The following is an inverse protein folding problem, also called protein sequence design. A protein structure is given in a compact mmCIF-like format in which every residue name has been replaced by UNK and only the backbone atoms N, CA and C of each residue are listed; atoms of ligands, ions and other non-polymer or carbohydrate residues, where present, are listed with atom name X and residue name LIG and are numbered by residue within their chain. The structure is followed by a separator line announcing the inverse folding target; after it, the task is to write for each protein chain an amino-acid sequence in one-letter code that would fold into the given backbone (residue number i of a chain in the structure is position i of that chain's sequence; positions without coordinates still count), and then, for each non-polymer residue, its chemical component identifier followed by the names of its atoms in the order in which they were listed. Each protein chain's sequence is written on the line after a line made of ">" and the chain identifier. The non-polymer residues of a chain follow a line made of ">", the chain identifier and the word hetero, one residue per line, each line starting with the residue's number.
data_IF_706124989067
#
_entry.id   IF_706124989067
#
_cell.length_a   1.000
_cell.length_b   1.000
_cell.length_c   1.000
_cell.angle_alpha   90.00
_cell.angle_beta   90.00
_cell.angle_gamma   90.00
#
_symmetry.space_group_name_H-M   'P 1'
#
loop_
_entity.id
_entity.type
_entity.pdbx_description
1 polymer ?
#
# COMPACT_ATOMS: atom_id res chain seq x y z
N UNK A 1 20.42 25.82 4.90
CA UNK A 1 19.12 25.33 4.75
C UNK A 1 18.97 23.71 5.11
N UNK A 2 20.02 23.23 5.71
CA UNK A 2 20.02 21.29 5.79
C UNK A 2 19.76 21.30 7.10
N UNK A 3 19.61 22.41 8.45
CA UNK A 3 18.88 21.84 9.52
C UNK A 3 17.44 21.76 9.92
N UNK A 4 16.46 22.24 9.44
CA UNK A 4 14.95 21.75 9.33
C UNK A 4 14.59 20.24 8.93
N UNK A 5 15.42 20.03 7.59
CA UNK A 5 15.01 19.02 6.66
C UNK A 5 15.88 17.82 7.78
N UNK A 6 16.74 17.77 8.39
CA UNK A 6 17.56 17.06 9.07
C UNK A 6 16.71 16.62 10.13
N UNK A 7 16.13 17.90 10.89
CA UNK A 7 15.87 17.99 12.09
C UNK A 7 14.47 17.04 12.02
N UNK A 8 13.90 16.73 10.52
CA UNK A 8 12.44 16.28 10.12
C UNK A 8 13.20 15.11 9.91
N UNK A 9 13.56 14.76 9.67
CA UNK A 9 14.18 13.42 9.38
C UNK A 9 14.79 12.39 10.59
N UNK A 10 15.18 12.86 11.59
CA UNK A 10 15.45 11.98 12.54
C UNK A 10 14.36 12.03 13.24
N UNK A 11 13.34 12.91 13.30
CA UNK A 11 12.26 12.81 14.14
C UNK A 11 11.13 12.07 13.47
N UNK A 12 11.12 11.74 12.13
CA UNK A 12 10.41 10.53 11.80
C UNK A 12 11.02 9.30 11.49
N UNK A 13 12.12 8.87 11.87
CA UNK A 13 12.99 7.85 12.10
C UNK A 13 13.00 7.34 13.52
N UNK A 14 12.79 8.43 14.30
CA UNK A 14 12.84 8.18 16.06
C UNK A 14 11.40 7.34 16.24
N UNK A 15 10.31 8.26 15.46
CA UNK A 15 8.72 7.76 15.51
C UNK A 15 8.73 6.68 15.37
N UNK A 16 8.98 6.37 13.76
CA UNK A 16 9.11 5.12 13.03
C UNK A 16 9.51 3.72 14.44
N UNK A 17 11.02 4.12 14.57
CA UNK A 17 11.39 2.54 15.38
C UNK A 17 10.67 2.72 16.24
N UNK A 18 9.82 3.75 17.30
CA UNK A 18 9.64 3.84 18.30
C UNK A 18 7.83 2.85 17.97
N UNK A 19 7.72 3.38 16.93
CA UNK A 19 6.21 2.23 16.71
C UNK A 19 6.04 1.20 15.88
N UNK A 20 7.52 0.39 15.45
CA UNK A 20 7.65 -0.46 15.51
C UNK A 20 8.35 -1.82 16.54
N UNK A 21 8.28 -1.11 17.36
CA UNK A 21 9.25 -1.43 18.74
C UNK A 21 7.62 -2.85 19.07
N UNK A 22 6.36 -2.21 19.32
CA UNK A 22 5.17 -3.01 19.70
C UNK A 22 4.76 -4.74 18.52
N UNK A 23 5.31 -4.31 17.57
CA UNK A 23 5.29 -4.92 16.51
C UNK A 23 5.29 -7.31 16.90
N UNK A 24 6.05 -7.65 17.56
CA UNK A 24 6.19 -8.72 18.26
C UNK A 24 4.74 -8.97 19.09
N UNK A 25 4.25 -8.77 19.72
CA UNK A 25 3.24 -8.35 20.54
C UNK A 25 2.00 -8.01 19.60
N UNK A 26 1.77 -7.17 19.05
CA UNK A 26 0.63 -6.55 18.09
C UNK A 26 0.38 -7.56 16.49
N UNK A 27 1.66 -8.65 16.87
CA UNK A 27 1.62 -9.17 15.13
C UNK A 27 0.36 -10.54 15.28
N UNK A 28 0.13 -11.49 16.26
CA UNK A 28 -0.88 -12.11 15.91
C UNK A 28 -2.44 -11.47 15.87
N UNK A 29 -2.65 -10.36 16.45
CA UNK A 29 -3.98 -9.16 16.21
C UNK A 29 -4.42 -8.34 15.60
N UNK A 30 -2.97 -8.10 15.13
CA UNK A 30 -2.79 -7.16 13.16
C UNK A 30 -3.29 -8.88 12.75
N UNK A 31 -2.96 -9.83 12.34
CA UNK A 31 -2.90 -10.94 10.92
C UNK A 31 -4.47 -11.59 10.93
N UNK A 32 -4.90 -11.46 12.10
CA UNK A 32 -6.09 -11.68 12.23
C UNK A 32 -6.77 -10.15 12.10
N UNK A 33 -6.60 -9.50 11.60
CA UNK A 33 -7.65 -8.31 11.75
C UNK A 33 -7.63 -8.52 10.13
N UNK A 34 -6.30 -8.39 9.22
CA UNK A 34 -5.81 -8.37 7.98
C UNK A 34 -6.41 -9.49 7.36
N UNK A 35 -6.49 -10.82 8.12
CA UNK A 35 -7.34 -11.75 7.28
C UNK A 35 -9.00 -11.75 7.56
N UNK A 36 -9.32 -11.43 8.62
CA UNK A 36 -10.86 -11.23 8.94
C UNK A 36 -11.46 -9.88 7.38
N UNK A 37 -10.71 -8.54 7.23
CA UNK A 37 -10.76 -7.42 6.25
C UNK A 37 -10.82 -8.33 5.12
N UNK A 38 -9.84 -9.11 4.89
CA UNK A 38 -9.70 -9.72 3.38
C UNK A 38 -10.49 -10.97 2.91
N UNK A 39 -10.91 -11.76 4.03
CA UNK A 39 -12.11 -12.17 3.74
C UNK A 39 -13.55 -11.74 3.70
N UNK A 40 -13.51 -10.54 4.42
CA UNK A 40 -15.06 -9.62 4.49
C UNK A 40 -15.05 -9.59 2.78
N UNK A 41 -13.94 -8.46 2.37
CA UNK A 41 -14.07 -7.53 1.01
C UNK A 41 -14.27 -9.02 -0.05
N UNK A 42 -13.08 -9.93 -0.35
CA UNK A 42 -12.96 -10.75 -1.00
C UNK A 42 -13.13 -12.29 -0.75
N UNK A 43 -13.88 -12.71 -0.34
CA UNK A 43 -14.87 -14.15 0.10
C UNK A 43 -15.73 -14.84 -1.07
N UNK A 44 -16.30 -13.75 -1.67
CA UNK A 44 -17.24 -13.96 -2.73
C UNK A 44 -16.56 -12.82 -3.84
N UNK A 45 -15.96 -13.43 -5.17
CA UNK A 45 -15.63 -12.78 -6.16
C UNK A 45 -15.96 -13.13 -7.07
N UNK A 46 -16.77 -12.72 -8.17
CA UNK A 46 -17.51 -12.57 -9.67
C UNK A 46 -18.29 -14.12 -9.46
N UNK A 47 -19.22 -14.56 -8.84
CA UNK A 47 -20.07 -15.40 -8.78
C UNK A 47 -19.46 -16.80 -8.17
N UNK A 48 -18.57 -17.25 -9.09
CA UNK A 48 -17.28 -18.57 -9.29
C UNK A 48 -16.66 -18.64 -8.97
N UNK A 49 -16.10 -17.62 -8.08
CA UNK A 49 -14.52 -17.32 -7.34
C UNK A 49 -14.45 -17.98 -6.09
N UNK A 50 -14.00 -18.55 -5.20
CA UNK A 50 -14.09 -18.18 -3.47
C UNK A 50 -13.02 -18.27 -3.18
N UNK A 51 -12.54 -16.75 -2.29
CA UNK A 51 -11.17 -16.35 -1.92
C UNK A 51 -11.42 -16.79 -0.48
N UNK A 52 -10.49 -17.62 0.32
CA UNK A 52 -10.22 -17.40 1.65
C UNK A 52 -8.75 -17.28 2.27
N UNK A 53 -8.33 -16.28 3.23
CA UNK A 53 -7.43 -15.73 4.12
C UNK A 53 -7.39 -17.28 5.24
N UNK A 54 -6.58 -17.71 4.82
CA UNK A 54 -6.32 -18.43 6.34
C UNK A 54 -4.79 -18.21 6.87
N UNK A 55 -4.29 -19.45 7.90
CA UNK A 55 -2.88 -19.18 8.58
C UNK A 55 -2.02 -20.54 7.57
N UNK A 56 -1.03 -19.80 7.50
CA UNK A 56 -0.22 -20.81 7.14
C UNK A 56 0.11 -22.07 8.33
N UNK A 57 0.32 -23.16 7.86
CA UNK A 57 -0.04 -24.90 8.91
C UNK A 57 1.67 -24.55 9.16
N UNK A 58 2.43 -24.09 8.62
CA UNK A 58 3.74 -24.38 8.95
C UNK A 58 4.86 -23.15 8.78
N UNK A 59 5.52 -22.45 10.11
CA UNK A 59 6.78 -21.77 10.79
C UNK A 59 7.88 -21.60 9.37
N UNK A 60 7.83 -22.40 8.10
CA UNK A 60 8.73 -22.41 7.27
C UNK A 60 8.72 -21.49 6.05
N UNK A 61 7.64 -20.76 6.23
CA UNK A 61 7.76 -19.04 5.32
C UNK A 61 8.31 -18.01 5.95
N UNK A 62 9.83 -17.87 5.72
CA UNK A 62 10.05 -16.13 6.92
C UNK A 62 9.33 -14.98 6.51
N UNK A 63 8.62 -14.10 7.14
CA UNK A 63 8.13 -13.13 7.19
C UNK A 63 6.09 -13.58 6.37
N UNK A 64 5.69 -14.71 5.94
CA UNK A 64 4.72 -14.89 5.56
C UNK A 64 3.97 -15.16 6.92
N UNK A 65 2.48 -14.39 7.00
CA UNK A 65 1.30 -15.11 7.75
C UNK A 65 0.34 -15.57 7.58
N UNK A 66 -0.14 -15.01 6.14
CA UNK A 66 -1.33 -15.54 4.92
C UNK A 66 -1.02 -16.76 4.27
N UNK A 67 -1.82 -17.11 4.29
CA UNK A 67 -2.17 -18.41 3.02
C UNK A 67 -3.25 -17.87 2.57
N UNK A 68 -3.58 -16.78 1.10
CA UNK A 68 -4.68 -16.77 0.54
C UNK A 68 -5.12 -17.96 -0.50
N UNK A 69 -5.98 -19.02 -0.01
CA UNK A 69 -6.23 -19.76 -1.37
C UNK A 69 -7.25 -19.18 -2.42
N UNK A 70 -7.26 -19.56 -3.39
CA UNK A 70 -8.09 -19.23 -4.61
C UNK A 70 -8.73 -20.50 -5.10
N UNK A 71 -10.35 -20.82 -4.87
CA UNK A 71 -10.88 -21.90 -5.30
C UNK A 71 -12.00 -21.34 -6.28
N UNK A 72 -12.21 -22.30 -7.52
CA UNK A 72 -13.29 -22.24 -8.45
C UNK A 72 -14.67 -23.16 -7.64
N UNK A 73 -15.95 -22.18 -7.39
CA UNK A 73 -17.23 -22.80 -6.77
C UNK A 73 -17.03 -23.85 -7.60
N UNK A 74 -18.14 -25.08 -6.87
CA UNK A 74 -18.02 -26.50 -7.01
C UNK A 74 -19.31 -26.26 -7.81
N UNK A 75 -19.60 -26.34 -8.84
CA UNK A 75 -21.02 -26.65 -9.58
C UNK A 75 -21.71 -27.99 -9.66
N UNK A 76 -22.91 -28.09 -8.82
CA UNK A 76 -23.45 -28.85 -8.64
C UNK A 76 -23.78 -30.46 -9.62
N UNK A 77 -22.45 -31.34 -9.14
CA UNK A 77 -23.03 -32.01 -10.43
C UNK A 77 -21.45 -32.25 -11.11
N UNK A 78 -20.47 -31.16 -10.51
CA UNK A 78 -18.96 -31.58 -10.68
C UNK A 78 -18.29 -32.60 -9.94
N UNK A 79 -17.52 -33.41 -10.14
CA UNK A 79 -17.03 -34.32 -9.35
C UNK A 79 -15.93 -34.23 -9.66
N UNK A 80 -14.95 -33.60 -10.40
CA UNK A 80 -13.94 -33.48 -10.85
C UNK A 80 -12.98 -32.73 -9.10
N UNK A 81 -11.55 -33.19 -9.36
CA UNK A 81 -10.97 -32.15 -8.32
C UNK A 81 -10.95 -30.75 -8.57
N UNK A 82 -10.78 -29.69 -7.60
CA UNK A 82 -10.91 -28.50 -7.88
C UNK A 82 -9.41 -28.01 -7.75
N UNK A 83 -9.43 -27.17 -8.78
CA UNK A 83 -8.42 -26.53 -9.04
C UNK A 83 -8.02 -25.72 -7.71
N UNK A 84 -6.46 -25.42 -6.99
CA UNK A 84 -6.67 -24.70 -5.75
C UNK A 84 -5.73 -23.83 -5.93
N UNK A 85 -5.67 -22.20 -5.98
CA UNK A 85 -4.08 -21.60 -5.94
C UNK A 85 -4.02 -21.22 -4.84
N UNK A 86 -2.83 -20.83 -4.35
CA UNK A 86 -2.25 -20.36 -3.05
C UNK A 86 -1.39 -18.96 -3.43
N UNK A 87 -1.66 -18.17 -2.43
CA UNK A 87 -0.58 -17.11 -2.42
C UNK A 87 -0.26 -16.94 -1.47
N UNK A 88 1.08 -16.72 -1.04
CA UNK A 88 1.74 -16.07 0.59
C UNK A 88 1.28 -14.62 0.31
N UNK A 89 1.14 -13.93 1.77
CA UNK A 89 1.25 -12.68 2.10
C UNK A 89 1.65 -12.40 3.14
N UNK A 90 2.02 -11.65 3.39
CA UNK A 90 2.99 -10.75 4.85
C UNK A 90 2.15 -9.80 5.33
N UNK A 91 1.09 -9.74 5.94
CA UNK A 91 0.07 -8.19 6.55
C UNK A 91 1.03 -7.32 7.16
N UNK A 92 2.34 -7.74 7.75
CA UNK A 92 3.84 -7.22 8.06
C UNK A 92 4.31 -6.00 7.01
N UNK A 93 4.50 -6.69 5.95
CA UNK A 93 4.94 -5.61 4.63
C UNK A 93 3.68 -4.90 3.94
N UNK A 94 2.60 -5.95 3.32
CA UNK A 94 2.17 -5.51 2.58
C UNK A 94 1.19 -4.35 3.28
N UNK A 95 0.38 -4.32 4.88
CA UNK A 95 -0.32 -3.30 5.30
C UNK A 95 0.54 -2.70 6.76
N UNK A 96 1.29 -3.23 7.84
CA UNK A 96 1.62 -2.41 8.48
C UNK A 96 2.90 -1.73 8.66
N UNK A 97 3.88 -1.97 8.19
CA UNK A 97 5.19 -1.50 7.96
C UNK A 97 4.78 0.29 6.71
N UNK A 98 3.84 0.43 5.87
CA UNK A 98 3.35 1.38 5.55
C UNK A 98 2.56 1.81 5.80
N UNK A 99 1.78 1.57 6.75
CA UNK A 99 0.64 2.35 7.57
C UNK A 99 2.05 3.64 8.49
N UNK A 100 2.55 2.57 9.53
CA UNK A 100 3.59 2.94 10.52
C UNK A 100 4.03 3.91 10.22
N UNK A 101 4.72 4.12 8.54
CA UNK A 101 5.45 4.86 8.00
C UNK A 101 4.68 6.26 7.77
N UNK A 102 3.41 5.91 7.22
CA UNK A 102 2.46 7.26 6.94
C UNK A 102 2.31 7.68 8.40
N UNK A 103 1.89 6.70 9.54
CA UNK A 103 1.88 8.04 10.93
C UNK A 103 3.46 8.52 10.82
N UNK A 104 4.12 8.22 10.79
CA UNK A 104 5.32 8.45 11.61
C UNK A 104 5.84 10.07 10.78
N UNK A 105 5.60 9.74 9.47
CA UNK A 105 5.52 11.04 8.66
C UNK A 105 4.40 12.21 9.17
N UNK A 106 3.26 11.84 8.90
CA UNK A 106 2.02 12.86 9.52
C UNK A 106 2.69 13.46 11.23
N UNK A 107 2.85 12.66 11.92
CA UNK A 107 3.77 13.11 13.34
C UNK A 107 4.61 13.65 13.76
N UNK A 108 5.87 13.58 12.92
CA UNK A 108 6.84 14.47 12.78
C UNK A 108 6.73 16.22 12.17
N UNK A 109 5.31 16.17 11.35
CA UNK A 109 5.00 17.43 10.31
C UNK A 109 5.07 18.24 11.19
N UNK A 110 5.07 19.27 11.25
CA UNK A 110 4.86 20.63 11.69
C UNK A 110 3.59 20.82 11.25
N UNK A 111 2.36 20.20 12.05
CA UNK A 111 0.79 20.90 11.49
C UNK A 111 0.56 20.68 13.03
N UNK A 112 -0.92 22.05 13.26
CA UNK A 112 -1.27 21.78 14.50
C UNK A 112 -2.23 20.63 14.58
N UNK A 113 -1.96 20.23 15.88
CA UNK A 113 -2.94 18.99 16.78
C UNK A 113 -4.00 18.80 15.80
N UNK A 114 -5.32 20.00 16.10
CA UNK A 114 -6.36 19.14 15.04
C UNK A 114 -6.44 18.54 14.28
N UNK A 115 -5.46 19.10 13.07
CA UNK A 115 -4.90 18.88 11.34
C UNK A 115 -4.14 17.73 11.01
N UNK A 116 -3.20 17.27 12.15
CA UNK A 116 -2.72 16.58 12.46
C UNK A 116 -3.82 15.35 12.85
N UNK A 117 -4.41 15.19 13.22
CA UNK A 117 -5.73 14.04 13.74
C UNK A 117 -6.55 14.02 12.44
N UNK A 118 -6.70 14.16 11.66
CA UNK A 118 -7.66 14.40 10.54
C UNK A 118 -6.31 14.20 9.64
N UNK A 119 -5.52 14.49 9.42
CA UNK A 119 -4.58 13.90 8.21
C UNK A 119 -4.37 12.39 9.25
N UNK A 120 -4.07 11.65 10.36
CA UNK A 120 -3.90 10.90 9.82
C UNK A 120 -4.84 9.48 9.98
N UNK A 121 -6.42 10.00 10.18
CA UNK A 121 -7.10 9.51 9.39
C UNK A 121 -7.52 8.84 8.10
N UNK A 122 -7.23 9.86 7.59
CA UNK A 122 -7.09 10.33 6.02
C UNK A 122 -6.05 8.86 5.96
N UNK A 123 -4.93 9.17 6.11
CA UNK A 123 -3.82 8.61 5.53
C UNK A 123 -3.91 6.98 6.08
N UNK A 124 -4.35 6.62 7.33
CA UNK A 124 -4.29 5.21 7.70
C UNK A 124 -5.51 4.78 6.48
N UNK A 125 -6.30 5.43 6.04
CA UNK A 125 -7.31 5.07 5.35
C UNK A 125 -6.95 4.70 4.10
N UNK A 126 -6.55 5.84 3.47
CA UNK A 126 -5.82 5.77 2.27
C UNK A 126 -4.52 4.73 2.35
N UNK A 127 -4.00 4.76 3.00
CA UNK A 127 -2.87 2.93 2.73
C UNK A 127 -3.97 1.96 2.92
N UNK A 128 -4.71 1.94 3.61
CA UNK A 128 -5.32 0.54 3.62
C UNK A 128 -6.35 0.44 2.40
N UNK A 129 -6.79 1.26 1.78
CA UNK A 129 -7.92 1.53 0.77
C UNK A 129 -6.63 0.98 -0.70
N UNK A 130 -5.15 1.50 -0.31
CA UNK A 130 -4.26 1.13 -1.22
C UNK A 130 -3.70 -0.58 -1.29
N UNK A 131 -3.57 -1.02 0.19
CA UNK A 131 -3.38 -2.10 0.59
C UNK A 131 -4.33 -2.74 -0.57
N UNK A 132 -5.63 -2.62 -0.13
CA UNK A 132 -6.52 -3.51 -0.54
C UNK A 132 -7.02 -3.61 -2.15
N UNK A 133 -6.69 -2.41 -2.56
CA UNK A 133 -6.72 -2.19 -4.55
C UNK A 133 -5.42 -3.44 -4.69
N UNK A 134 -4.29 -3.19 -3.73
CA UNK A 134 -3.05 -3.99 -4.50
C UNK A 134 -3.36 -5.44 -4.13
N UNK A 135 -4.15 -6.17 -3.31
CA UNK A 135 -4.41 -7.22 -3.09
C UNK A 135 -5.68 -7.73 -4.21
N UNK A 136 -6.63 -6.77 -4.30
CA UNK A 136 -7.41 -6.98 -5.72
C UNK A 136 -6.53 -7.33 -6.46
N UNK A 137 -5.93 -6.39 -7.06
CA UNK A 137 -5.11 -6.60 -8.62
C UNK A 137 -4.17 -8.13 -8.16
N UNK A 138 -3.72 -8.61 -7.20
CA UNK A 138 -2.90 -9.49 -7.18
C UNK A 138 -3.77 -10.71 -7.14
N UNK A 139 -4.68 -11.09 -6.61
CA UNK A 139 -6.00 -12.33 -7.05
C UNK A 139 -6.57 -12.14 -8.31
N UNK A 140 -6.75 -10.73 -8.62
CA UNK A 140 -7.10 -11.03 -9.64
C UNK A 140 -6.53 -11.80 -11.02
N UNK A 141 -5.01 -11.57 -10.76
CA UNK A 141 -3.77 -11.61 -11.77
C UNK A 141 -3.86 -13.58 -11.43
N UNK A 142 -4.06 -13.85 -10.65
CA UNK A 142 -3.49 -15.22 -10.28
C UNK A 142 -5.28 -15.85 -10.84
N UNK A 143 -6.43 -15.55 -11.11
CA UNK A 143 -7.36 -16.14 -11.78
C UNK A 143 -7.20 -15.64 -13.55
N UNK A 144 -6.04 -15.47 -13.88
CA UNK A 144 -6.11 -14.50 -14.75
C UNK A 144 -5.21 -15.69 -16.20
N UNK A 145 -4.32 -16.95 -15.91
CA UNK A 145 -4.06 -17.79 -16.94
C UNK A 145 -3.74 -19.34 -16.40
N UNK A 146 -4.09 -19.26 -14.69
CA UNK A 146 -3.97 -20.33 -13.98
C UNK A 146 -4.94 -21.41 -14.20
N UNK A 147 -4.91 -22.78 -13.92
CA UNK A 147 -5.39 -23.89 -13.92
C UNK A 147 -7.19 -24.11 -13.27
N UNK A 148 -6.86 -22.48 -12.87
CA UNK A 148 -8.57 -21.83 -12.58
C UNK A 148 -9.32 -21.75 -13.57
N UNK A 149 -9.17 -20.91 -14.45
CA UNK A 149 -9.73 -20.49 -15.78
C UNK A 149 -11.09 -19.76 -15.74
N UNK A 150 -11.38 -18.65 -14.90
CA UNK A 150 -12.42 -18.16 -14.41
C UNK A 150 -12.77 -17.03 -15.32
N UNK A 151 -11.75 -16.42 -15.57
CA UNK A 151 -12.15 -15.07 -16.19
C UNK A 151 -11.00 -15.31 -17.42
N UNK A 152 -11.55 -15.38 -18.53
CA UNK A 152 -11.21 -14.40 -19.62
C UNK A 152 -10.83 -12.98 -20.09
N UNK A 153 -9.55 -13.30 -20.02
CA UNK A 153 -9.21 -11.49 -20.33
C UNK A 153 -8.47 -10.85 -21.30
N UNK A 154 -8.39 -9.79 -21.62
CA UNK A 154 -7.71 -9.38 -22.78
C UNK A 154 -6.40 -9.27 -22.69
N UNK A 155 -5.65 -9.73 -24.00
CA UNK A 155 -4.41 -9.98 -23.51
C UNK A 155 -3.55 -8.78 -23.46
N UNK A 156 -4.59 -7.03 -23.75
CA UNK A 156 -4.05 -5.75 -23.39
C UNK A 156 -4.31 -5.79 -21.16
N UNK A 157 -5.24 -6.09 -21.35
CA UNK A 157 -5.24 -6.22 -19.78
C UNK A 157 -4.49 -6.55 -19.19
N UNK A 158 -4.45 -8.06 -19.34
CA UNK A 158 -3.30 -8.73 -18.59
C UNK A 158 -2.15 -8.10 -18.66
N UNK A 159 -1.50 -7.49 -20.09
CA UNK A 159 -0.02 -6.80 -20.17
C UNK A 159 -0.27 -5.84 -18.54
N UNK A 160 -1.00 -4.89 -18.86
CA UNK A 160 -0.93 -3.87 -17.80
C UNK A 160 -1.21 -4.21 -16.48
N UNK A 161 -2.32 -5.35 -16.27
CA UNK A 161 -2.05 -6.29 -14.76
C UNK A 161 -0.88 -6.52 -14.42
N UNK A 162 0.05 -7.35 -15.46
CA UNK A 162 1.51 -7.79 -14.75
C UNK A 162 2.00 -6.66 -14.55
N UNK A 163 2.35 -6.01 -15.68
CA UNK A 163 2.76 -4.53 -15.69
C UNK A 163 2.62 -3.80 -14.31
N UNK A 164 1.64 -4.03 -13.54
CA UNK A 164 1.17 -3.32 -12.50
C UNK A 164 1.55 -3.61 -11.28
N UNK A 165 1.77 -5.12 -11.54
CA UNK A 165 1.88 -6.07 -10.29
C UNK A 165 3.45 -6.27 -10.63
N UNK A 166 3.99 -6.05 -11.64
CA UNK A 166 5.75 -6.14 -11.40
C UNK A 166 5.69 -5.01 -10.44
N UNK A 167 5.33 -3.45 -10.73
CA UNK A 167 5.62 -2.56 -9.84
C UNK A 167 5.27 -2.51 -8.55
N UNK A 168 4.27 -2.73 -8.10
CA UNK A 168 3.60 -3.05 -6.77
C UNK A 168 4.48 -4.15 -6.22
N UNK A 169 4.92 -5.14 -6.84
CA UNK A 169 5.76 -6.14 -5.98
C UNK A 169 6.96 -5.99 -5.84
N UNK A 170 7.78 -4.84 -6.66
CA UNK A 170 9.06 -4.45 -5.78
C UNK A 170 8.77 -4.06 -4.42
N UNK A 171 9.76 -4.52 -3.38
CA UNK A 171 9.78 -4.64 -1.90
C UNK A 171 9.85 -3.08 -1.42
N UNK A 172 10.63 -2.17 -2.42
CA UNK A 172 10.48 -1.16 -1.82
C UNK A 172 9.42 -0.19 -2.67
N UNK A 173 8.55 -0.15 -3.32
CA UNK A 173 7.09 0.01 -3.29
C UNK A 173 6.40 0.16 -1.97
N UNK A 174 6.58 -0.43 -0.96
CA UNK A 174 6.23 -0.57 0.33
C UNK A 174 6.58 0.82 1.34
N UNK A 175 7.72 1.38 0.72
CA UNK A 175 8.33 2.45 1.57
C UNK A 175 8.08 3.63 0.54
N UNK A 176 8.17 3.60 -0.59
CA UNK A 176 7.57 4.92 -1.94
C UNK A 176 6.28 5.37 -1.72
N UNK A 177 5.53 4.55 -1.37
CA UNK A 177 3.87 4.70 -1.54
C UNK A 177 3.52 5.87 -0.49
N UNK A 178 3.79 5.22 0.92
CA UNK A 178 3.39 6.01 2.13
C UNK A 178 3.84 7.46 1.69
N UNK A 179 5.09 7.78 1.14
CA UNK A 179 5.63 9.23 0.72
C UNK A 179 4.31 9.95 -0.77
N UNK A 180 3.66 9.08 -1.22
CA UNK A 180 2.88 9.28 -2.29
C UNK A 180 1.70 9.84 -1.69
N UNK A 181 1.40 9.05 -0.84
CA UNK A 181 -0.34 9.04 0.36
C UNK A 181 0.07 10.76 0.93
N UNK A 182 1.16 10.68 1.87
CA UNK A 182 1.69 11.24 2.79
C UNK A 182 1.82 12.99 2.25
N UNK A 183 2.23 13.12 1.06
CA UNK A 183 2.53 14.39 0.27
C UNK A 183 1.58 15.38 0.03
N UNK A 184 0.34 14.54 -0.72
CA UNK A 184 -1.16 15.67 -0.70
C UNK A 184 -1.66 15.82 0.77
N UNK A 185 -1.77 14.49 1.27
CA UNK A 185 -2.52 14.68 3.25
C UNK A 185 -2.33 16.01 3.66
N UNK A 186 -0.59 16.29 3.19
CA UNK A 186 0.32 17.52 4.37
C UNK A 186 -0.35 18.55 3.39
N UNK A 187 -0.24 18.65 2.50
CA UNK A 187 -0.40 20.05 1.36
C UNK A 187 -1.82 20.11 1.26
N UNK A 188 -2.83 19.46 1.95
CA UNK A 188 -4.48 19.67 2.22
C UNK A 188 -4.54 20.20 3.40
N UNK A 189 -3.86 19.63 4.44
CA UNK A 189 -4.12 19.84 5.67
C UNK A 189 -3.35 21.27 5.81
N UNK A 190 -2.49 22.02 5.02
CA UNK A 190 -1.18 22.91 5.59
C UNK A 190 -2.23 24.36 5.89
N UNK A 191 -2.30 25.07 6.67
CA UNK A 191 -2.49 26.57 6.31
C UNK A 191 -2.50 27.07 4.69
N UNK A 192 -3.93 27.84 4.97
CA UNK A 192 -3.85 27.94 3.37
C UNK A 192 -2.46 29.61 3.08
N UNK A 193 -2.58 30.26 5.04
CA UNK A 193 -1.40 31.36 5.14
C UNK A 193 0.07 30.77 4.68
N UNK A 194 0.35 29.80 4.96
CA UNK A 194 1.21 28.56 5.44
C UNK A 194 2.19 28.07 3.59
N UNK A 195 1.09 28.12 3.49
CA UNK A 195 1.26 27.46 1.79
C UNK A 195 1.87 27.98 1.00
N UNK A 196 2.09 29.49 0.92
CA UNK A 196 2.36 30.36 0.21
C UNK A 196 4.50 30.55 0.78
N UNK A 197 4.23 30.45 1.94
CA UNK A 197 5.44 30.08 2.74
C UNK A 197 6.58 28.54 2.21
N UNK A 198 5.84 27.67 2.21
CA UNK A 198 6.64 26.11 1.54
C UNK A 198 6.96 26.53 0.35
N UNK A 199 5.61 27.06 -0.30
CA UNK A 199 6.08 26.80 -1.95
C UNK A 199 7.12 27.99 -2.43
N UNK A 200 7.17 29.09 -1.44
CA UNK A 200 8.57 29.77 -1.64
C UNK A 200 9.65 29.13 -1.40
N UNK A 201 9.80 28.45 -0.29
CA UNK A 201 10.73 27.33 0.31
C UNK A 201 11.75 26.14 -0.98
N UNK A 202 10.08 25.91 -1.73
CA UNK A 202 10.36 24.88 -2.71
C UNK A 202 11.14 25.57 -3.79
N UNK A 203 10.59 26.47 -4.42
CA UNK A 203 11.08 27.88 -5.76
C UNK A 203 12.44 27.79 -4.98
N UNK A 204 13.09 28.10 -3.60
CA UNK A 204 14.24 28.40 -3.55
C UNK A 204 15.20 27.47 -3.57
N UNK A 205 15.10 26.36 -2.80
CA UNK A 205 15.66 25.51 -3.05
C UNK A 205 15.75 24.42 -4.59
N UNK A 206 14.59 24.60 -5.66
CA UNK A 206 14.96 24.18 -6.78
C UNK A 206 14.47 24.86 -7.76
N UNK A 207 15.63 25.86 -7.79
CA UNK A 207 15.77 26.72 -9.12
C UNK A 207 15.56 26.20 -9.96
N UNK A 208 14.05 26.46 -10.74
CA UNK A 208 14.05 25.69 -12.01
C UNK A 208 14.83 26.61 -12.98
N UNK A 209 15.68 26.22 -13.74
CA UNK A 209 16.60 27.15 -14.75
C UNK A 209 15.76 27.38 -15.14
N UNK A 210 15.02 28.78 -15.37
CA UNK A 210 14.50 28.98 -16.62
C UNK A 210 15.65 29.35 -17.87
N UNK A 211 15.65 28.21 -18.46
CA UNK A 211 16.67 28.05 -19.86
C UNK A 211 16.15 29.57 -20.53
N UNK A 212 17.62 30.01 -20.70
CA UNK A 212 16.70 31.11 -21.59
C UNK A 212 17.12 30.32 -22.62
N UNK A 213 15.83 30.55 -23.45
CA UNK A 213 15.37 30.51 -24.65
C UNK A 213 15.99 31.89 -25.26
N UNK A 214 17.07 31.54 -25.72
CA UNK A 214 17.75 33.02 -26.79
C UNK A 214 17.14 32.75 -28.01
N UNK A 215 16.23 33.31 -27.82
CA UNK A 215 15.78 33.51 -29.33
C UNK A 215 16.01 35.01 -29.98
N UNK A 216 17.29 35.55 -30.09
CA UNK A 216 17.89 36.02 -30.63
C UNK A 216 19.12 35.11 -31.16
N UNK A 217 18.59 34.58 -32.34
CA UNK A 217 18.99 34.31 -33.43
C UNK A 217 17.87 34.07 -34.79
N UNK A 218 17.43 35.53 -35.20
CA UNK A 218 17.56 35.62 -36.79
C UNK A 218 17.04 37.08 -37.05
#
# INVERSE_FOLDING_TARGET
>A
MKKPIIIFIIKVSAIYILLMIPWPGLTEGYTHLYRGVGNVIFHSLWNEGVVEFTEIPTDNLEDQDTMIILQKRAQPGDNRPRSRGKIFSSSRYNTYVPTILVIALILAAPLPLPRKMGALLIGIFAVNCFALFKLWVLIYDAFTPTEIDLIQISPLFKSILSGTLRILNYIETGFIIPIFIWLPIFFFALPQKDRGTWLGLIKKTFPVSTAQTNSDQK
#
